data_IF_362720835396
#
_entry.id   IF_362720835396
#
_cell.length_a   1.000
_cell.length_b   1.000
_cell.length_c   1.000
_cell.angle_alpha   90.00
_cell.angle_beta   90.00
_cell.angle_gamma   90.00
#
_symmetry.space_group_name_H-M   'P 1'
#
loop_
_entity.id
_entity.type
_entity.pdbx_description
1 polymer ?
#
# COMPACT_ATOMS: atom_id res chain seq x y z
N UNK A 1 42.51 28.75 31.14
CA UNK A 1 42.61 28.21 32.62
C UNK A 1 43.62 26.45 32.07
N UNK A 2 44.82 26.74 32.03
CA UNK A 2 45.65 25.63 32.49
C UNK A 2 46.06 24.77 31.39
N UNK A 3 46.82 24.35 30.50
CA UNK A 3 48.47 24.77 30.62
C UNK A 3 48.94 23.29 31.57
N UNK A 4 48.81 22.16 31.29
CA UNK A 4 49.87 21.34 31.64
C UNK A 4 50.43 20.50 31.60
N UNK A 5 51.94 20.94 31.19
CA UNK A 5 53.12 20.05 30.81
C UNK A 5 53.76 19.44 31.50
N UNK A 6 54.09 18.31 31.31
CA UNK A 6 54.78 16.88 31.75
C UNK A 6 55.54 16.26 30.83
N UNK A 7 56.83 16.93 30.25
CA UNK A 7 57.78 16.17 29.59
C UNK A 7 58.83 15.49 31.02
N UNK A 8 58.86 14.38 30.92
CA UNK A 8 59.82 13.58 31.71
C UNK A 8 60.48 12.54 30.65
N UNK A 9 62.08 12.92 30.51
CA UNK A 9 63.05 11.93 29.31
C UNK A 9 63.19 11.06 30.69
N UNK A 10 63.24 9.34 29.93
CA UNK A 10 64.09 8.45 30.64
C UNK A 10 63.44 7.20 29.85
N UNK A 11 64.37 6.20 29.56
CA UNK A 11 65.92 5.52 28.81
C UNK A 11 65.80 4.81 27.54
N UNK A 12 66.98 5.03 27.13
CA UNK A 12 67.31 3.60 26.19
C UNK A 12 67.01 2.73 26.40
N UNK A 13 66.03 1.82 26.18
CA UNK A 13 65.95 0.30 26.13
C UNK A 13 65.02 -0.41 25.11
N UNK A 14 66.12 -0.85 24.33
CA UNK A 14 66.37 -1.72 23.13
C UNK A 14 64.64 -2.21 22.35
N UNK A 15 64.81 -2.07 21.31
CA UNK A 15 63.98 -2.30 20.31
C UNK A 15 64.39 -3.79 19.76
N UNK A 16 63.30 -4.55 20.01
CA UNK A 16 63.28 -6.09 19.79
C UNK A 16 63.21 -5.85 18.05
N UNK A 17 64.23 -6.58 17.57
CA UNK A 17 64.11 -6.99 16.40
C UNK A 17 63.03 -7.60 16.30
N UNK A 18 62.37 -7.18 15.23
CA UNK A 18 60.57 -7.94 15.01
C UNK A 18 61.22 -8.97 14.32
N UNK A 19 61.04 -10.43 15.08
CA UNK A 19 61.14 -11.43 14.23
C UNK A 19 60.31 -11.95 12.82
N UNK A 20 60.98 -11.50 11.82
CA UNK A 20 60.29 -12.09 10.67
C UNK A 20 60.02 -12.97 10.63
N UNK A 21 58.45 -12.96 10.95
CA UNK A 21 57.58 -13.87 10.41
C UNK A 21 57.62 -14.33 9.09
N UNK A 22 57.47 -15.11 8.80
CA UNK A 22 57.39 -16.26 7.64
C UNK A 22 56.33 -15.85 6.65
N UNK A 23 56.96 -14.51 6.20
CA UNK A 23 55.81 -13.88 5.05
C UNK A 23 55.34 -15.22 4.00
N UNK A 24 54.15 -16.14 4.47
CA UNK A 24 54.03 -17.13 3.54
C UNK A 24 53.56 -16.40 1.99
N UNK A 25 54.02 -16.51 1.13
CA UNK A 25 53.91 -15.80 -0.15
C UNK A 25 52.59 -16.55 -0.82
N UNK A 26 51.86 -16.06 -0.42
CA UNK A 26 50.14 -16.47 -1.14
C UNK A 26 50.39 -16.48 -2.58
N UNK A 27 50.50 -17.10 -3.30
CA UNK A 27 50.24 -16.91 -4.79
C UNK A 27 49.14 -16.60 -5.46
N UNK A 28 49.14 -15.88 -6.76
CA UNK A 28 48.15 -15.21 -6.99
C UNK A 28 47.23 -16.11 -7.52
N UNK A 29 47.22 -17.61 -7.37
CA UNK A 29 46.12 -18.39 -7.83
C UNK A 29 45.14 -18.07 -6.81
N UNK A 30 45.57 -18.37 -5.31
CA UNK A 30 44.93 -18.56 -4.20
C UNK A 30 43.82 -17.53 -4.32
N UNK A 31 44.48 -16.38 -4.61
CA UNK A 31 44.12 -14.80 -4.26
C UNK A 31 42.85 -14.83 -5.55
N UNK A 32 42.70 -15.01 -6.48
CA UNK A 32 42.01 -15.39 -7.63
C UNK A 32 41.05 -16.23 -6.94
N UNK A 33 41.18 -17.24 -6.65
CA UNK A 33 40.46 -18.52 -5.93
C UNK A 33 39.57 -18.19 -5.64
N UNK A 34 39.72 -17.42 -3.78
CA UNK A 34 39.28 -16.94 -3.03
C UNK A 34 38.26 -15.64 -3.47
N UNK A 35 38.58 -14.66 -5.02
CA UNK A 35 37.67 -13.95 -5.03
C UNK A 35 36.51 -14.19 -5.70
N UNK A 36 36.84 -15.27 -6.91
CA UNK A 36 35.57 -16.38 -7.63
C UNK A 36 35.40 -16.68 -6.29
N UNK A 37 35.52 -17.59 -5.55
CA UNK A 37 34.20 -18.28 -4.56
C UNK A 37 33.87 -17.24 -3.14
N UNK A 38 34.36 -15.79 -2.75
CA UNK A 38 33.43 -14.82 -3.03
C UNK A 38 32.21 -14.06 -3.57
N UNK A 39 32.81 -14.42 -4.72
CA UNK A 39 31.55 -13.75 -5.82
C UNK A 39 30.86 -14.95 -6.50
N UNK A 40 30.74 -16.01 -6.18
CA UNK A 40 29.78 -16.97 -5.98
C UNK A 40 29.29 -16.76 -4.84
N UNK A 41 29.25 -16.57 -3.51
CA UNK A 41 28.59 -16.58 -2.13
C UNK A 41 27.82 -15.31 -2.78
N UNK A 42 28.61 -14.22 -2.79
CA UNK A 42 27.54 -12.48 -2.90
C UNK A 42 26.66 -13.47 -3.60
N UNK A 43 26.97 -14.33 -5.30
CA UNK A 43 26.02 -14.07 -6.43
C UNK A 43 24.64 -15.18 -5.70
N UNK A 44 25.00 -16.32 -5.11
CA UNK A 44 23.82 -17.15 -4.65
C UNK A 44 22.83 -16.21 -3.22
N UNK A 45 23.80 -15.45 -2.65
CA UNK A 45 23.07 -14.63 -1.89
C UNK A 45 22.29 -13.52 -2.44
N UNK A 46 22.82 -13.02 -3.40
CA UNK A 46 21.46 -12.13 -4.04
C UNK A 46 20.82 -12.75 -4.98
N UNK A 47 20.85 -14.15 -5.23
CA UNK A 47 19.86 -14.83 -6.01
C UNK A 47 18.59 -15.06 -5.20
N UNK A 48 18.94 -15.77 -4.31
CA UNK A 48 18.09 -15.55 -2.48
C UNK A 48 16.96 -14.53 -2.31
N UNK A 49 17.55 -13.48 -2.31
CA UNK A 49 17.22 -12.23 -1.95
C UNK A 49 15.99 -12.01 -2.97
N UNK A 50 16.56 -11.90 -4.30
CA UNK A 50 15.34 -11.81 -5.35
C UNK A 50 14.30 -12.74 -5.48
N UNK A 51 14.34 -13.77 -5.13
CA UNK A 51 13.17 -15.10 -4.89
C UNK A 51 12.67 -14.74 -3.80
N UNK A 52 13.33 -14.32 -2.61
CA UNK A 52 12.60 -14.34 -1.51
C UNK A 52 11.31 -12.51 -1.87
N UNK A 53 12.16 -11.50 -2.22
CA UNK A 53 11.31 -10.60 -2.85
C UNK A 53 10.48 -10.60 -3.93
N UNK A 54 10.43 -11.64 -4.34
CA UNK A 54 9.58 -11.85 -5.88
C UNK A 54 8.24 -12.58 -4.55
N UNK A 55 8.56 -13.85 -3.84
CA UNK A 55 7.20 -14.29 -3.12
C UNK A 55 6.81 -13.07 -2.21
N UNK A 56 7.09 -12.35 -1.66
CA UNK A 56 6.56 -10.90 -0.90
C UNK A 56 6.07 -10.27 -1.74
N UNK A 57 6.26 -9.95 -3.08
CA UNK A 57 5.71 -8.95 -4.19
C UNK A 57 4.46 -9.89 -4.28
N UNK A 58 4.48 -11.14 -4.78
CA UNK A 58 3.57 -11.71 -4.83
C UNK A 58 2.62 -12.00 -3.94
N UNK A 59 3.00 -12.18 -3.05
CA UNK A 59 1.73 -12.56 -1.71
C UNK A 59 1.46 -11.27 -1.46
N UNK A 60 2.09 -9.94 -1.67
CA UNK A 60 1.14 -8.14 -1.56
C UNK A 60 0.35 -8.27 -2.24
N UNK A 61 0.49 -8.51 -3.59
CA UNK A 61 -0.42 -8.17 -4.82
C UNK A 61 -1.84 -8.80 -4.57
N UNK A 62 -1.53 -10.05 -4.60
CA UNK A 62 -2.54 -10.79 -3.96
C UNK A 62 -3.38 -10.35 -2.58
N UNK A 63 -2.86 -9.97 -1.74
CA UNK A 63 -3.54 -9.31 -0.75
C UNK A 63 -4.10 -8.09 -0.77
N UNK A 64 -3.33 -7.01 -1.72
CA UNK A 64 -4.04 -5.68 -2.40
C UNK A 64 -5.10 -6.38 -3.48
N UNK A 65 -5.05 -7.62 -4.27
CA UNK A 65 -6.16 -7.49 -5.34
C UNK A 65 -7.45 -8.05 -3.96
N UNK A 66 -7.26 -9.07 -3.55
CA UNK A 66 -8.17 -9.28 -2.74
C UNK A 66 -9.23 -8.17 -1.84
N UNK A 67 -8.63 -7.25 -1.27
CA UNK A 67 -9.00 -5.95 -0.37
C UNK A 67 -9.63 -5.16 -1.55
N UNK A 68 -8.94 -4.45 -2.62
CA UNK A 68 -9.75 -4.04 -3.76
C UNK A 68 -11.14 -4.97 -4.37
N UNK A 69 -10.97 -6.26 -4.53
CA UNK A 69 -12.39 -7.02 -4.52
C UNK A 69 -13.14 -6.91 -3.55
N UNK A 70 -13.08 -6.85 -2.34
CA UNK A 70 -13.68 -6.40 -1.24
C UNK A 70 -14.07 -5.27 -0.74
N UNK A 71 -13.50 -4.97 -0.97
CA UNK A 71 -14.15 -2.76 -1.31
C UNK A 71 -15.05 -2.49 -2.19
N UNK A 72 -15.08 -3.38 -3.34
CA UNK A 72 -15.49 -2.58 -4.33
C UNK A 72 -17.09 -3.80 -4.26
N UNK A 73 -17.08 -4.89 -3.44
CA UNK A 73 -18.27 -5.36 -3.05
C UNK A 73 -18.83 -4.78 -2.04
N UNK A 74 -18.77 -4.08 -1.40
CA UNK A 74 -18.97 -3.28 -0.42
C UNK A 74 -19.45 -2.27 -0.76
N UNK A 75 -18.63 -1.59 -1.75
CA UNK A 75 -19.42 -0.32 -2.51
C UNK A 75 -21.18 -0.91 -2.90
N UNK A 76 -20.67 -1.73 -4.05
CA UNK A 76 -21.93 -1.93 -4.62
C UNK A 76 -23.19 -2.69 -3.57
N UNK A 77 -22.83 -3.24 -2.19
CA UNK A 77 -23.85 -3.69 -1.41
C UNK A 77 -24.57 -2.20 -0.86
N UNK A 78 -23.82 -1.51 -0.34
CA UNK A 78 -24.09 -0.23 0.02
C UNK A 78 -25.09 0.52 -1.19
N UNK A 79 -24.86 0.53 -1.92
CA UNK A 79 -25.47 1.31 -2.95
C UNK A 79 -27.10 0.91 -3.70
N UNK A 80 -27.23 -0.67 -2.88
CA UNK A 80 -28.03 -1.55 -3.07
C UNK A 80 -28.84 -1.83 -2.16
N UNK A 81 -28.84 -0.89 -1.09
CA UNK A 81 -29.00 -0.61 0.03
C UNK A 81 -28.99 -1.81 1.50
N UNK A 82 -27.89 -2.67 0.89
CA UNK A 82 -27.90 -3.84 2.11
C UNK A 82 -28.10 -3.01 3.52
N UNK A 83 -28.84 -3.60 4.37
CA UNK A 83 -28.92 -3.31 5.94
C UNK A 83 -28.00 -3.66 6.79
N UNK A 84 -27.02 -4.62 6.40
CA UNK A 84 -26.14 -5.46 6.72
C UNK A 84 -24.69 -6.04 5.76
N UNK A 85 -23.96 -5.06 5.90
CA UNK A 85 -22.93 -5.71 4.44
C UNK A 85 -22.28 -6.49 4.74
N UNK A 86 -21.37 -6.74 6.42
CA UNK A 86 -21.14 -8.04 6.38
C UNK A 86 -21.68 -9.24 6.36
N UNK A 87 -22.84 -9.42 7.26
CA UNK A 87 -24.13 -10.51 6.51
C UNK A 87 -24.14 -11.10 5.17
N UNK A 88 -24.06 -9.80 4.49
CA UNK A 88 -24.12 -9.90 2.80
C UNK A 88 -22.87 -10.47 2.22
N UNK A 89 -21.71 -10.14 2.78
CA UNK A 89 -20.48 -10.59 2.40
C UNK A 89 -19.86 -12.20 2.45
N UNK A 90 -20.50 -12.11 3.74
CA UNK A 90 -20.48 -13.93 4.45
C UNK A 90 -21.30 -14.82 3.38
N UNK A 91 -22.54 -14.20 2.96
CA UNK A 91 -23.20 -14.61 2.17
C UNK A 91 -22.93 -15.03 0.66
N UNK A 92 -21.92 -14.09 0.59
CA UNK A 92 -21.49 -14.23 -1.18
C UNK A 92 -19.92 -14.87 -0.88
N UNK A 93 -19.37 -14.76 0.05
CA UNK A 93 -18.09 -15.95 0.06
C UNK A 93 -18.46 -17.18 0.38
N UNK A 94 -19.31 -17.46 0.83
CA UNK A 94 -19.61 -18.85 1.09
C UNK A 94 -20.82 -19.63 0.40
N UNK A 95 -21.17 -18.87 -0.54
CA UNK A 95 -21.90 -19.44 -2.04
C UNK A 95 -21.34 -19.44 -3.31
N UNK A 96 -21.77 -19.63 -4.41
CA UNK A 96 -21.22 -20.11 -5.62
C UNK A 96 -21.23 -18.47 -6.25
N UNK A 97 -21.45 -17.76 -5.75
CA UNK A 97 -21.36 -16.29 -6.45
C UNK A 97 -20.10 -15.58 -6.72
N UNK A 98 -18.86 -16.33 -5.74
CA UNK A 98 -17.90 -15.39 -5.63
C UNK A 98 -16.79 -15.31 -7.09
N UNK A 99 -17.13 -16.02 -7.90
CA UNK A 99 -16.84 -16.05 -9.17
C UNK A 99 -17.54 -14.63 -10.20
N UNK A 100 -18.39 -14.59 -10.04
CA UNK A 100 -19.20 -13.53 -10.85
C UNK A 100 -18.54 -11.66 -10.17
N UNK A 101 -19.16 -11.27 -11.13
CA UNK A 101 -18.71 -9.58 -11.15
C UNK A 101 -19.25 -9.22 -10.21
N UNK A 102 -18.75 -8.04 -8.89
CA UNK A 102 -19.56 -7.70 -8.11
C UNK A 102 -20.64 -7.09 -8.14
N UNK A 103 -21.29 -6.42 -9.05
CA UNK A 103 -22.46 -6.08 -9.10
C UNK A 103 -23.42 -6.96 -9.43
N UNK A 104 -23.19 -8.40 -10.11
CA UNK A 104 -24.17 -9.43 -10.54
C UNK A 104 -24.60 -10.07 -8.68
N UNK A 105 -23.12 -10.46 -8.41
CA UNK A 105 -23.17 -10.96 -7.22
C UNK A 105 -24.00 -10.68 -6.21
N UNK A 106 -24.22 -8.96 -5.96
CA UNK A 106 -25.44 -7.99 -5.25
C UNK A 106 -26.34 -8.34 -6.32
N UNK A 107 -27.15 -8.34 -7.14
CA UNK A 107 -28.25 -8.72 -7.85
C UNK A 107 -28.38 -9.61 -7.91
N UNK A 108 -28.07 -10.88 -7.73
CA UNK A 108 -28.15 -12.37 -7.47
C UNK A 108 -28.84 -12.47 -5.86
N UNK A 109 -27.53 -11.77 -4.95
CA UNK A 109 -27.88 -12.19 -4.03
C UNK A 109 -29.90 -11.36 -3.36
N UNK A 110 -29.81 -10.54 -4.02
CA UNK A 110 -31.05 -9.44 -3.61
C UNK A 110 -32.40 -10.38 -4.27
N UNK A 111 -31.61 -10.80 -5.62
CA UNK A 111 -32.93 -11.32 -5.77
C UNK A 111 -33.29 -12.81 -4.60
N UNK A 112 -32.49 -13.34 -4.37
CA UNK A 112 -32.36 -14.84 -3.60
C UNK A 112 -33.04 -14.86 -1.83
N UNK A 113 -32.56 -13.10 -1.17
CA UNK A 113 -32.70 -12.98 -0.01
C UNK A 113 -32.95 -11.56 -0.10
N UNK A 114 -34.21 -10.92 -0.38
CA UNK A 114 -34.84 -9.61 -0.62
C UNK A 114 -34.95 -8.73 1.51
N UNK A 115 -34.59 -9.43 2.01
CA UNK A 115 -35.17 -9.17 3.28
C UNK A 115 -33.46 -8.62 4.02
N UNK A 116 -32.24 -9.12 3.06
CA UNK A 116 -31.23 -7.98 3.31
C UNK A 116 -31.09 -6.96 2.88
N UNK A 117 -32.04 -6.58 1.76
CA UNK A 117 -31.64 -5.02 1.25
C UNK A 117 -32.88 -3.94 1.64
N UNK A 118 -33.23 -3.08 2.01
CA UNK A 118 -33.99 -2.31 2.10
C UNK A 118 -34.50 -1.69 1.12
N UNK A 119 -35.40 -2.25 1.21
CA UNK A 119 -36.94 -2.39 -0.06
C UNK A 119 -36.72 -0.85 -0.01
N UNK A 120 -37.33 -0.26 -1.25
CA UNK A 120 -36.98 1.26 -1.83
C UNK A 120 -38.61 1.53 -1.29
N UNK A 121 -38.68 2.62 -0.01
CA UNK A 121 -40.21 2.48 -0.04
C UNK A 121 -40.46 3.13 -0.90
N UNK A 122 -42.25 3.09 -0.76
CA UNK A 122 -43.03 3.38 -2.20
C UNK A 122 -42.88 5.01 -1.87
N UNK A 123 -42.44 5.28 -2.72
CA UNK A 123 -42.15 7.47 -2.91
C UNK A 123 -43.91 7.52 -3.47
N UNK A 124 -44.49 8.25 -1.88
CA UNK A 124 -45.71 8.98 -1.75
C UNK A 124 -45.95 9.59 -3.10
N UNK A 125 -46.82 9.49 -3.86
CA UNK A 125 -46.59 10.23 -5.50
C UNK A 125 -47.32 11.72 -4.36
N UNK A 126 -46.06 12.36 -4.39
CA UNK A 126 -46.57 14.03 -4.26
C UNK A 126 -46.11 14.85 -3.58
N UNK A 127 -44.56 14.55 -2.94
CA UNK A 127 -43.41 14.98 -2.89
C UNK A 127 -43.19 16.35 -3.93
N UNK A 128 -43.57 16.78 -3.74
CA UNK A 128 -43.08 18.14 -4.36
C UNK A 128 -41.79 18.66 -4.41
N UNK A 129 -40.61 18.39 -5.20
CA UNK A 129 -39.25 18.75 -5.22
C UNK A 129 -38.93 20.27 -4.31
N UNK A 130 -39.06 20.28 -3.38
CA UNK A 130 -38.21 21.52 -2.74
C UNK A 130 -37.07 22.28 -3.43
N UNK A 131 -36.98 23.32 -3.40
CA UNK A 131 -35.54 23.95 -4.56
C UNK A 131 -34.24 23.57 -3.56
N UNK A 132 -33.40 23.24 -4.24
CA UNK A 132 -32.25 22.78 -3.82
C UNK A 132 -31.75 23.83 -2.75
N UNK A 133 -31.31 23.08 -1.71
CA UNK A 133 -30.59 23.71 -0.53
C UNK A 133 -29.08 24.30 -1.30
N UNK A 134 -28.52 25.74 -0.54
CA UNK A 134 -27.39 26.20 -0.97
C UNK A 134 -25.99 25.38 -1.28
N UNK A 135 -26.05 23.89 -0.24
CA UNK A 135 -25.14 23.14 -0.29
C UNK A 135 -25.13 22.06 -1.23
N UNK A 136 -26.00 22.13 -2.11
CA UNK A 136 -25.96 21.32 -2.94
C UNK A 136 -25.31 21.60 -4.22
N UNK A 137 -25.57 22.82 -4.70
CA UNK A 137 -24.72 23.63 -5.78
C UNK A 137 -23.32 23.69 -5.42
N UNK A 138 -23.22 24.25 -4.16
CA UNK A 138 -21.58 23.86 -3.96
C UNK A 138 -20.66 22.41 -3.83
N UNK A 139 -21.46 21.34 -3.99
CA UNK A 139 -21.30 20.06 -3.99
C UNK A 139 -21.05 20.01 -5.67
N UNK A 140 -21.76 20.02 -6.06
CA UNK A 140 -22.14 20.15 -7.50
C UNK A 140 -20.76 20.65 -8.37
N UNK A 141 -20.47 22.01 -8.26
CA UNK A 141 -19.41 22.70 -8.74
C UNK A 141 -17.99 22.57 -8.53
N UNK A 142 -17.94 21.50 -7.22
CA UNK A 142 -16.82 21.26 -6.80
C UNK A 142 -16.89 19.91 -7.51
N UNK A 143 -17.83 18.92 -7.95
CA UNK A 143 -17.45 17.57 -8.92
C UNK A 143 -17.20 18.23 -10.35
N UNK A 144 -18.34 19.09 -10.70
CA UNK A 144 -17.48 19.98 -12.32
C UNK A 144 -16.42 20.07 -12.42
N UNK A 145 -15.82 20.74 -11.11
CA UNK A 145 -14.61 21.37 -11.40
C UNK A 145 -13.37 20.48 -11.44
N UNK A 146 -13.55 19.18 -10.71
CA UNK A 146 -12.79 17.89 -10.82
C UNK A 146 -12.80 16.96 -11.62
N UNK A 147 -13.73 16.78 -12.35
CA UNK A 147 -14.06 16.30 -13.53
C UNK A 147 -13.74 16.58 -14.79
N UNK A 148 -14.12 17.93 -15.13
CA UNK A 148 -13.67 18.81 -16.25
C UNK A 148 -12.42 19.48 -16.08
N UNK A 149 -12.15 19.70 -15.12
CA UNK A 149 -10.76 20.46 -14.69
C UNK A 149 -10.98 22.23 -15.59
N UNK A 150 -12.01 22.53 -15.53
CA UNK A 150 -12.78 23.92 -15.90
C UNK A 150 -11.90 25.24 -14.57
N UNK A 151 -11.11 26.13 -14.82
CA UNK A 151 -10.75 26.79 -14.28
C UNK A 151 -11.64 27.94 -13.69
N UNK A 152 -12.97 28.12 -14.28
CA UNK A 152 -13.85 29.15 -14.23
C UNK A 152 -14.60 28.79 -13.48
N UNK A 153 -15.25 27.31 -13.20
CA UNK A 153 -15.97 26.70 -12.03
C UNK A 153 -15.18 26.52 -11.23
N UNK A 154 -14.03 26.15 -10.85
CA UNK A 154 -13.47 26.16 -9.92
C UNK A 154 -13.20 27.64 -8.97
N UNK A 155 -12.64 29.01 -10.24
CA UNK A 155 -13.04 30.15 -9.07
C UNK A 155 -14.67 30.61 -8.77
N UNK A 156 -15.61 30.66 -9.05
CA UNK A 156 -16.58 30.42 -9.11
C UNK A 156 -17.21 29.16 -7.80
N UNK A 157 -16.71 28.70 -7.43
CA UNK A 157 -16.90 27.84 -6.28
C UNK A 157 -16.05 28.17 -5.27
N UNK A 158 -14.63 28.79 -5.57
CA UNK A 158 -13.68 28.97 -4.64
C UNK A 158 -14.25 30.61 -4.00
N UNK A 159 -15.43 31.38 -4.77
CA UNK A 159 -15.81 32.52 -4.70
C UNK A 159 -17.24 32.41 -3.10
N UNK A 160 -18.04 31.19 -3.69
CA UNK A 160 -19.17 31.25 -3.36
C UNK A 160 -18.90 30.21 -1.98
N UNK A 161 -17.88 29.85 -1.50
CA UNK A 161 -17.49 29.17 -0.37
C UNK A 161 -16.77 29.89 0.57
N UNK A 162 -16.41 31.39 -0.08
CA UNK A 162 -15.85 32.31 1.19
C UNK A 162 -16.86 33.40 1.94
N UNK A 163 -17.94 33.35 1.14
CA UNK A 163 -18.56 34.32 1.26
C UNK A 163 -19.81 33.55 2.43
#
# INVERSE_FOLDING_TARGET
>A
MKQGSQTGPSPIGGNPEPATDPTIAISEEVVWKARAEQAEEELAAALNQIDDLKSQLEAATHAASAEHARRNLEHELARAGAIDAEACLLLIESSDLSDLDPATQVAELRRRRPHLFRHPAPSAPGATRMPHAPSDELADMAERARTTGDRAVLLRYLRRRRA
#
